data_IF_693675077377
#
_entry.id   IF_693675077377
#
_cell.length_a   1.000
_cell.length_b   1.000
_cell.length_c   1.000
_cell.angle_alpha   90.00
_cell.angle_beta   90.00
_cell.angle_gamma   90.00
#
_symmetry.space_group_name_H-M   'P 1'
#
loop_
_entity.id
_entity.type
_entity.pdbx_description
1 polymer ?
#
# COMPACT_ATOMS: atom_id res chain seq x y z
N UNK A 1 7.73 -8.18 8.71
CA UNK A 1 7.36 -8.50 6.94
C UNK A 1 5.81 -8.44 7.21
N UNK A 2 5.63 -7.54 5.78
CA UNK A 2 3.98 -7.31 5.47
C UNK A 2 3.56 -8.72 5.04
N UNK A 3 2.17 -9.01 5.02
CA UNK A 3 1.97 -10.52 4.16
C UNK A 3 1.72 -10.68 2.72
N UNK A 4 2.00 -11.91 2.44
CA UNK A 4 1.92 -11.91 1.03
C UNK A 4 0.28 -11.24 0.69
N UNK A 5 0.08 -9.97 -0.26
CA UNK A 5 -0.84 -9.33 -0.89
C UNK A 5 -1.18 -9.68 -2.28
N UNK A 6 -0.24 -10.18 -2.80
CA UNK A 6 -0.77 -11.04 -3.90
C UNK A 6 -2.50 -11.13 -4.09
N UNK A 7 -3.47 -10.89 -5.35
CA UNK A 7 -4.88 -10.49 -5.55
C UNK A 7 -5.57 -10.32 -4.79
N UNK A 8 -4.93 -9.48 -3.15
CA UNK A 8 -5.15 -8.83 -2.71
C UNK A 8 -6.08 -6.81 -3.80
N UNK A 9 -7.28 -6.93 -3.34
CA UNK A 9 -7.57 -5.47 -3.56
C UNK A 9 -7.49 -4.55 -2.57
N UNK A 10 -6.94 -3.35 -3.32
CA UNK A 10 -6.80 -2.45 -2.53
C UNK A 10 -7.98 -1.62 -2.33
N UNK A 11 -8.67 -0.84 -1.49
CA UNK A 11 -9.78 -0.42 -1.36
C UNK A 11 -9.96 0.96 -0.75
N UNK A 12 -8.70 1.19 -0.23
CA UNK A 12 -8.79 2.63 0.13
C UNK A 12 -7.27 3.23 0.37
N UNK A 13 -7.12 4.39 0.48
CA UNK A 13 -5.73 4.69 0.87
C UNK A 13 -6.45 6.50 1.20
N UNK A 14 -6.32 6.66 2.44
CA UNK A 14 -6.11 7.76 3.50
C UNK A 14 -4.76 8.59 3.91
N UNK A 15 -4.86 9.80 3.27
CA UNK A 15 -4.14 11.06 3.89
C UNK A 15 -4.52 11.42 5.15
N UNK A 16 -3.85 11.52 5.89
CA UNK A 16 -3.47 12.64 7.22
C UNK A 16 -2.19 13.66 6.59
N UNK A 17 -2.50 15.30 6.37
CA UNK A 17 -1.88 15.75 5.93
C UNK A 17 -1.41 16.62 7.11
N UNK A 18 -1.84 16.45 8.66
CA UNK A 18 -1.49 17.19 9.41
C UNK A 18 -0.20 15.86 10.37
N UNK A 19 -0.63 14.75 10.47
CA UNK A 19 0.25 13.77 11.13
C UNK A 19 1.01 13.14 10.23
N UNK A 20 0.75 13.10 8.66
CA UNK A 20 1.74 13.38 7.86
C UNK A 20 1.88 11.36 7.36
N UNK A 21 0.15 11.05 7.58
CA UNK A 21 0.38 9.47 7.74
C UNK A 21 -0.35 9.32 6.12
N UNK A 22 -0.24 8.10 5.45
CA UNK A 22 -0.58 7.53 4.36
C UNK A 22 -0.99 6.05 5.59
N UNK A 23 -2.14 6.12 5.20
CA UNK A 23 -2.90 4.44 5.16
C UNK A 23 -3.71 3.85 3.74
N UNK A 24 -2.93 2.83 3.62
CA UNK A 24 -3.34 1.92 2.39
C UNK A 24 -4.61 0.44 3.09
N UNK A 25 -5.82 0.08 2.90
CA UNK A 25 -6.43 -0.75 3.00
C UNK A 25 -6.26 -2.04 1.66
N UNK A 26 -6.08 -3.19 2.58
CA UNK A 26 -6.47 -4.20 1.13
C UNK A 26 -7.09 -5.40 1.69
N UNK A 27 -7.62 -5.56 1.25
CA UNK A 27 -8.70 -6.85 1.37
C UNK A 27 -8.47 -8.09 0.61
N UNK A 28 -8.49 -8.99 1.74
CA UNK A 28 -8.34 -10.21 1.37
C UNK A 28 -9.64 -11.58 1.56
N UNK A 29 -9.42 -12.70 1.16
CA UNK A 29 -10.46 -13.15 1.21
C UNK A 29 -11.22 -13.50 2.69
N UNK A 30 -10.36 -13.42 3.69
CA UNK A 30 -10.98 -13.58 4.91
C UNK A 30 -10.54 -12.62 6.20
N UNK A 31 -9.67 -11.64 5.35
CA UNK A 31 -8.64 -10.63 6.09
C UNK A 31 -9.08 -9.38 5.37
N UNK A 32 -8.96 -8.20 6.51
CA UNK A 32 -8.25 -7.28 5.95
C UNK A 32 -6.74 -6.68 6.44
N UNK A 33 -5.63 -6.01 5.85
CA UNK A 33 -4.54 -5.75 6.11
C UNK A 33 -4.51 -4.20 5.45
N UNK A 34 -4.04 -3.44 7.35
CA UNK A 34 -4.24 -2.26 6.92
C UNK A 34 -2.29 -2.03 7.21
N UNK A 35 -2.15 -1.04 6.08
CA UNK A 35 -0.64 -0.55 6.04
C UNK A 35 -0.35 0.98 6.37
N UNK A 36 0.41 1.31 7.46
CA UNK A 36 0.48 2.85 7.72
C UNK A 36 2.15 2.89 7.37
N UNK A 37 2.28 4.36 6.71
CA UNK A 37 3.48 4.77 6.20
C UNK A 37 3.29 5.92 7.41
N UNK A 38 4.37 6.23 8.38
CA UNK A 38 4.87 7.73 8.78
C UNK A 38 5.90 8.57 8.22
N UNK A 39 5.23 9.69 8.29
CA UNK A 39 6.06 10.89 8.19
C UNK A 39 6.13 11.04 6.57
N UNK A 40 4.84 10.65 6.10
CA UNK A 40 4.58 10.42 4.66
C UNK A 40 5.08 11.86 4.10
N UNK A 41 6.31 11.57 2.77
CA UNK A 41 6.83 12.60 2.52
C UNK A 41 6.29 12.59 0.43
N UNK A 42 6.38 11.46 0.52
CA UNK A 42 5.79 11.52 -1.06
C UNK A 42 4.64 10.72 -1.32
N UNK A 43 3.62 10.39 -1.82
CA UNK A 43 2.92 9.22 -2.48
C UNK A 43 2.22 9.67 -3.56
N UNK A 44 1.95 8.82 -5.00
CA UNK A 44 2.05 8.92 -6.17
C UNK A 44 1.35 7.67 -6.36
N UNK A 45 -0.07 8.24 -7.02
CA UNK A 45 -1.15 7.10 -7.30
C UNK A 45 -1.64 7.28 -8.87
N UNK A 46 -0.80 6.69 -9.77
CA UNK A 46 -1.35 6.75 -11.42
C UNK A 46 -2.40 5.68 -11.03
N UNK A 47 -3.35 6.41 -12.56
CA UNK A 47 -4.95 5.00 -12.66
C UNK A 47 -4.39 5.42 -14.18
N UNK A 48 -3.67 4.81 -15.09
CA UNK A 48 -3.17 4.42 -16.10
C UNK A 48 -3.61 3.34 -17.10
N UNK A 49 -4.10 2.51 -16.09
CA UNK A 49 -4.36 0.70 -16.45
C UNK A 49 -3.61 0.53 -17.79
N UNK A 50 -2.32 0.22 -17.89
CA UNK A 50 -2.02 -0.03 -19.10
C UNK A 50 -1.72 -1.37 -19.54
N UNK A 51 -2.15 -2.53 -18.63
CA UNK A 51 -2.42 -3.66 -18.87
C UNK A 51 -4.07 -4.25 -18.63
N UNK A 52 -4.93 -2.79 -18.71
CA UNK A 52 -6.02 -3.17 -18.68
C UNK A 52 -6.98 -2.70 -17.31
N UNK A 53 -7.93 -2.69 -17.14
CA UNK A 53 -8.79 -2.60 -15.90
C UNK A 53 -8.77 -3.29 -14.92
N UNK A 54 -8.15 -3.73 -13.68
CA UNK A 54 -7.92 -4.05 -12.54
C UNK A 54 -7.90 -3.33 -11.12
N UNK A 55 -8.29 -4.23 -9.98
CA UNK A 55 -8.36 -4.04 -8.81
C UNK A 55 -7.12 -4.55 -8.01
N UNK A 56 -6.89 -5.70 -8.48
CA UNK A 56 -5.86 -6.75 -7.34
C UNK A 56 -4.46 -6.40 -7.51
N UNK A 57 -3.79 -6.32 -7.03
CA UNK A 57 -2.23 -6.63 -6.54
C UNK A 57 -1.46 -7.56 -6.54
N UNK A 58 -0.88 -7.18 -7.57
CA UNK A 58 0.58 -8.12 -8.58
C UNK A 58 1.54 -8.30 -7.53
N UNK A 59 2.23 -7.36 -6.83
CA UNK A 59 3.17 -7.10 -5.59
C UNK A 59 3.69 -6.48 -4.89
N UNK A 60 4.24 -6.00 -4.12
CA UNK A 60 4.42 -5.32 -2.79
C UNK A 60 6.01 -5.51 -2.68
N UNK A 61 6.49 -4.03 -2.55
CA UNK A 61 7.72 -4.27 -2.31
C UNK A 61 8.36 -3.18 -1.57
N UNK A 62 8.50 -3.55 -0.76
CA UNK A 62 9.60 -2.74 0.69
C UNK A 62 10.84 -2.56 0.60
N UNK A 63 11.33 -1.62 0.06
CA UNK A 63 12.66 -0.56 0.65
C UNK A 63 12.99 0.23 1.69
N UNK A 64 13.71 -1.12 2.27
CA UNK A 64 14.02 0.19 3.43
C UNK A 64 15.51 0.74 3.49
N UNK A 65 15.35 2.01 3.58
CA UNK A 65 16.59 2.62 3.54
C UNK A 65 17.59 2.18 4.61
N UNK A 66 18.85 1.98 4.75
CA UNK A 66 19.79 1.66 5.42
C UNK A 66 19.69 3.06 6.49
N UNK A 67 19.97 4.26 5.89
CA UNK A 67 20.53 5.81 6.42
C UNK A 67 19.40 6.81 6.35
N UNK A 68 18.11 6.06 5.71
CA UNK A 68 16.69 6.75 4.77
C UNK A 68 15.70 6.51 4.75
N UNK A 69 14.59 7.13 4.19
CA UNK A 69 13.16 7.05 3.99
C UNK A 69 13.30 5.29 3.64
N UNK A 70 11.65 5.07 4.52
CA UNK A 70 11.56 3.83 3.90
C UNK A 70 10.65 4.10 2.28
N UNK A 71 10.88 3.39 1.40
CA UNK A 71 9.83 3.07 0.48
C UNK A 71 9.09 2.24 0.12
N UNK A 72 7.47 2.05 -0.01
CA UNK A 72 6.66 0.78 -0.21
C UNK A 72 6.63 1.44 -1.89
N UNK A 73 6.25 -0.34 -2.29
CA UNK A 73 5.83 0.43 -3.88
C UNK A 73 4.54 -0.65 -3.74
N UNK A 74 3.41 -0.47 -4.62
CA UNK A 74 2.64 -1.81 -4.23
C UNK A 74 2.25 -1.32 -6.39
N UNK A 75 2.30 -2.82 -6.75
CA UNK A 75 2.24 -3.24 -8.10
C UNK A 75 1.05 -3.26 -8.37
N UNK A 76 -0.17 -3.20 -9.12
CA UNK A 76 -1.49 -3.42 -9.45
C UNK A 76 -0.96 -4.19 -10.28
N UNK A 77 -2.32 -5.24 -10.60
CA UNK A 77 -2.10 -5.61 -11.68
C UNK A 77 -3.44 -5.43 -13.23
N UNK A 78 -3.24 -3.89 -12.37
CA UNK A 78 -3.67 -2.99 -14.49
C UNK A 78 -2.50 -2.34 -14.76
N UNK A 79 -1.15 -2.85 -14.33
CA UNK A 79 -0.05 -2.48 -14.28
C UNK A 79 0.64 -0.98 -14.25
N UNK A 80 -0.74 -0.66 -13.42
CA UNK A 80 -0.11 1.15 -12.09
C UNK A 80 0.66 0.68 -11.13
N UNK A 81 1.69 1.60 -10.86
CA UNK A 81 2.99 1.31 -10.13
C UNK A 81 2.42 2.65 -8.16
N UNK A 82 2.09 2.43 -7.54
CA UNK A 82 1.93 3.08 -6.35
C UNK A 82 3.14 2.77 -5.76
N UNK A 83 3.63 4.49 -4.80
CA UNK A 83 4.39 4.55 -4.48
C UNK A 83 4.33 5.57 -3.39
N UNK A 84 4.73 5.33 -1.83
CA UNK A 84 4.88 5.81 -0.73
C UNK A 84 5.92 5.60 -0.30
N UNK A 85 7.00 6.81 0.70
CA UNK A 85 7.77 7.30 0.81
C UNK A 85 7.35 8.25 2.63
N UNK A 86 8.61 7.24 3.22
CA UNK A 86 8.26 7.71 4.85
C UNK A 86 9.32 7.06 5.67
N UNK A 87 8.84 7.41 6.82
CA UNK A 87 9.90 7.08 8.17
C UNK A 87 10.09 5.67 8.44
N UNK A 88 8.86 5.04 8.78
CA UNK A 88 8.36 3.48 8.78
C UNK A 88 7.38 3.18 8.08
N UNK A 89 7.27 2.12 8.16
CA UNK A 89 6.03 1.48 7.91
C UNK A 89 5.40 0.10 8.23
N UNK A 90 4.56 0.47 9.03
CA UNK A 90 3.87 -0.55 10.19
C UNK A 90 2.41 -1.39 9.33
N UNK A 91 2.13 -2.75 9.81
CA UNK A 91 1.24 -2.93 9.39
C UNK A 91 0.39 -3.83 10.23
N UNK A 92 -0.72 -4.10 10.24
CA UNK A 92 -1.85 -4.84 10.94
C UNK A 92 -2.88 -5.75 10.31
N UNK A 93 -2.96 -6.47 10.70
CA UNK A 93 -4.15 -7.70 10.14
C UNK A 93 -5.48 -8.34 10.67
N UNK A 94 -6.69 -7.58 10.18
CA UNK A 94 -7.86 -8.17 11.26
C UNK A 94 -9.16 -8.76 10.12
N UNK A 95 -9.57 -9.81 11.19
CA UNK A 95 -10.30 -10.65 10.42
C UNK A 95 -11.79 -10.06 10.03
N UNK A 96 -12.03 -10.20 8.55
CA UNK A 96 -13.33 -9.83 8.41
C UNK A 96 -14.56 -9.70 8.35
N UNK A 97 -15.17 -8.27 9.33
CA UNK A 97 -16.50 -8.34 9.90
C UNK A 97 -17.18 -8.46 8.32
N UNK A 98 -18.07 -9.38 8.53
CA UNK A 98 -19.11 -9.41 7.54
C UNK A 98 -19.68 -8.46 6.98
#
# INVERSE_FOLDING_TARGET
>A
MIPDLHDATLTSIEVDWVEKLATFTFRLAQDTVTVVVSSCSRLVLPRDEPWGSSSSVNGIELVEGADGPVRMSVEMQSGDLLVVEGASVEWESAERRP
#
